data_IF_676150551436
#
_entry.id   IF_676150551436
#
_cell.length_a   1.000
_cell.length_b   1.000
_cell.length_c   1.000
_cell.angle_alpha   90.00
_cell.angle_beta   90.00
_cell.angle_gamma   90.00
#
_symmetry.space_group_name_H-M   'P 1'
#
loop_
_entity.id
_entity.type
_entity.pdbx_description
1 polymer ?
#
# COMPACT_ATOMS: atom_id res chain seq x y z
N UNK A 1 82.17 14.65 -6.32
CA UNK A 1 80.82 13.59 -7.27
C UNK A 1 79.34 14.44 -7.28
N UNK A 2 79.74 15.46 -8.72
CA UNK A 2 79.12 15.27 -10.16
C UNK A 2 77.80 15.17 -9.86
N UNK A 3 77.04 15.90 -9.61
CA UNK A 3 75.45 16.34 -9.56
C UNK A 3 75.58 15.97 -11.53
N UNK A 4 74.81 14.70 -11.71
CA UNK A 4 74.32 14.23 -13.03
C UNK A 4 73.34 15.26 -13.52
N UNK A 5 73.49 16.14 -14.33
CA UNK A 5 72.67 16.78 -16.05
C UNK A 5 71.30 15.96 -15.95
N UNK A 6 70.87 16.94 -17.63
CA UNK A 6 70.42 17.79 -18.10
C UNK A 6 69.52 18.40 -18.44
N UNK A 7 69.31 20.24 -19.26
CA UNK A 7 68.46 20.44 -20.14
C UNK A 7 67.48 19.91 -20.57
N UNK A 8 66.50 20.39 -20.99
CA UNK A 8 66.13 20.81 -22.28
C UNK A 8 64.72 21.54 -22.69
N UNK A 9 64.77 22.28 -23.13
CA UNK A 9 63.15 23.15 -24.02
C UNK A 9 62.60 22.15 -24.69
N UNK A 10 61.26 22.81 -25.08
CA UNK A 10 60.63 22.91 -26.13
C UNK A 10 59.94 22.09 -26.76
N UNK A 11 58.41 22.10 -27.03
CA UNK A 11 57.84 21.99 -28.22
C UNK A 11 56.43 22.34 -27.79
N UNK A 12 55.61 22.73 -28.39
CA UNK A 12 53.85 23.79 -28.67
C UNK A 12 53.19 22.71 -29.02
N UNK A 13 51.81 22.51 -29.00
CA UNK A 13 51.07 21.39 -29.16
C UNK A 13 49.75 22.27 -28.88
N UNK A 14 49.03 22.67 -30.00
CA UNK A 14 47.56 23.35 -30.06
C UNK A 14 47.11 22.04 -29.87
N UNK A 15 45.93 21.52 -29.26
CA UNK A 15 44.27 21.60 -29.73
C UNK A 15 43.27 21.12 -28.28
N UNK A 16 42.28 22.20 -28.10
CA UNK A 16 40.80 21.84 -28.35
C UNK A 16 40.19 20.84 -27.25
N UNK A 17 39.20 20.97 -26.67
CA UNK A 17 37.95 20.69 -26.30
C UNK A 17 38.17 19.54 -25.30
N UNK A 18 36.73 20.13 -24.26
CA UNK A 18 36.90 19.89 -22.56
C UNK A 18 36.46 20.80 -22.11
N UNK A 19 34.81 21.15 -22.30
CA UNK A 19 34.02 22.40 -21.23
C UNK A 19 33.55 21.30 -20.45
N UNK A 20 34.27 20.81 -19.28
CA UNK A 20 33.64 19.80 -18.06
C UNK A 20 32.80 21.09 -17.26
N UNK A 21 31.20 20.57 -17.82
CA UNK A 21 30.38 21.14 -16.88
C UNK A 21 30.72 20.93 -14.94
N UNK A 22 30.52 22.47 -15.01
CA UNK A 22 30.46 22.09 -12.98
C UNK A 22 29.38 21.45 -12.89
N UNK A 23 29.35 20.24 -11.65
CA UNK A 23 28.33 19.47 -11.85
C UNK A 23 27.46 19.94 -10.79
N UNK A 24 26.59 20.61 -11.56
CA UNK A 24 24.75 21.05 -10.85
C UNK A 24 24.37 20.02 -9.93
N UNK A 25 24.62 19.18 -8.70
CA UNK A 25 24.10 19.08 -7.80
C UNK A 25 22.68 19.48 -7.74
N UNK A 26 21.70 18.82 -8.62
CA UNK A 26 20.32 18.45 -8.35
C UNK A 26 20.10 17.75 -7.05
N UNK A 27 20.00 18.73 -6.37
CA UNK A 27 19.01 19.03 -5.09
C UNK A 27 17.63 18.58 -5.65
N UNK A 28 17.23 17.13 -5.58
CA UNK A 28 15.82 16.28 -5.48
C UNK A 28 14.90 17.52 -4.75
N UNK A 29 14.21 18.48 -5.19
CA UNK A 29 13.19 19.07 -4.01
C UNK A 29 12.72 18.09 -3.53
N UNK A 30 12.02 18.10 -2.25
CA UNK A 30 10.97 17.38 -1.43
C UNK A 30 9.99 17.31 -2.20
N UNK A 31 9.59 16.71 -2.96
CA UNK A 31 7.76 16.52 -3.29
C UNK A 31 6.60 16.66 -2.34
N UNK A 32 6.59 18.18 -1.63
CA UNK A 32 5.95 18.64 -0.89
C UNK A 32 4.64 18.86 -2.02
N UNK A 33 3.61 18.36 -1.92
CA UNK A 33 2.02 18.40 -2.62
C UNK A 33 1.82 17.05 -2.90
N UNK A 34 2.00 15.46 -2.14
CA UNK A 34 1.45 14.16 -2.24
C UNK A 34 1.08 13.77 -0.79
N UNK A 35 -0.17 14.91 -0.73
CA UNK A 35 -0.95 14.67 0.62
C UNK A 35 -2.49 14.33 0.37
N UNK A 36 -2.68 12.77 0.27
CA UNK A 36 -4.45 12.91 0.93
C UNK A 36 -4.74 11.89 0.17
N UNK A 37 -4.26 11.31 -1.02
CA UNK A 37 -5.20 10.65 -2.11
C UNK A 37 -4.82 8.58 -2.07
N UNK A 38 -3.72 8.72 -1.50
CA UNK A 38 -3.48 7.30 -1.63
C UNK A 38 -3.82 6.29 -0.02
N UNK A 39 -4.26 5.01 -0.59
CA UNK A 39 -4.29 4.08 0.18
C UNK A 39 -3.34 3.11 0.23
N UNK A 40 -2.67 2.85 1.30
CA UNK A 40 -1.32 2.08 1.71
C UNK A 40 -2.35 0.25 1.95
N UNK A 41 -1.24 -0.65 1.86
CA UNK A 41 -1.65 -2.12 2.23
C UNK A 41 -2.26 -2.11 3.29
N UNK A 42 -3.36 -3.05 3.43
CA UNK A 42 -3.90 -3.15 5.08
C UNK A 42 -3.01 -4.30 5.65
N UNK A 43 -2.22 -5.06 5.37
CA UNK A 43 -1.30 -6.27 5.65
C UNK A 43 0.23 -6.18 4.61
N UNK A 44 0.73 -7.06 5.47
CA UNK A 44 1.79 -7.51 4.36
C UNK A 44 1.37 -8.83 4.10
N UNK A 45 1.72 -8.94 2.57
CA UNK A 45 1.26 -9.96 1.94
C UNK A 45 1.90 -9.90 0.16
N UNK A 46 0.73 -11.05 -0.40
CA UNK A 46 0.66 -10.54 -1.97
C UNK A 46 -0.33 -10.19 -2.31
N UNK A 47 0.06 -8.77 -2.68
CA UNK A 47 -1.46 -8.28 -3.48
C UNK A 47 -1.80 -8.58 -4.94
N UNK A 48 -3.09 -8.91 -5.44
CA UNK A 48 -3.27 -9.32 -6.72
C UNK A 48 -4.83 -9.01 -6.85
N UNK A 49 -5.06 -8.42 -8.43
CA UNK A 49 -6.06 -8.18 -8.55
C UNK A 49 -7.64 -8.89 -8.40
N UNK A 50 -8.87 -7.93 -7.79
CA UNK A 50 -9.72 -8.58 -7.50
C UNK A 50 -9.98 -9.74 -8.26
N UNK A 51 -10.08 -10.09 -9.62
CA UNK A 51 -10.38 -10.79 -10.97
C UNK A 51 -9.64 -11.97 -9.96
N UNK A 52 -8.49 -12.16 -9.41
CA UNK A 52 -7.87 -13.33 -8.96
C UNK A 52 -8.67 -13.98 -7.68
N UNK A 53 -9.61 -12.94 -7.30
CA UNK A 53 -10.62 -13.59 -5.77
C UNK A 53 -11.15 -14.89 -6.25
N UNK A 54 -11.11 -15.83 -5.48
CA UNK A 54 -11.83 -17.32 -5.52
C UNK A 54 -13.27 -16.59 -4.90
N UNK A 55 -14.31 -15.99 -5.66
CA UNK A 55 -15.30 -15.30 -4.66
C UNK A 55 -15.99 -14.87 -5.77
N UNK A 56 -17.06 -14.90 -6.67
CA UNK A 56 -17.85 -14.10 -7.67
C UNK A 56 -18.58 -12.77 -7.33
N UNK A 57 -18.57 -12.76 -6.08
CA UNK A 57 -18.92 -10.77 -5.00
C UNK A 57 -18.12 -10.37 -5.69
N UNK A 58 -16.72 -10.67 -5.36
CA UNK A 58 -16.01 -10.04 -5.20
C UNK A 58 -15.09 -10.20 -6.59
N UNK A 59 -14.44 -10.52 -7.06
CA UNK A 59 -14.37 -10.78 -8.95
C UNK A 59 -15.19 -10.13 -9.85
N UNK A 60 -16.37 -10.52 -9.67
CA UNK A 60 -16.94 -9.96 -10.10
C UNK A 60 -17.48 -8.10 -10.14
N UNK A 61 -16.52 -7.54 -8.79
CA UNK A 61 -16.53 -6.31 -8.57
C UNK A 61 -18.06 -5.31 -8.10
N UNK A 62 -18.97 -6.79 -7.69
CA UNK A 62 -20.34 -6.29 -7.94
C UNK A 62 -20.56 -4.99 -6.60
N UNK A 63 -19.66 -4.81 -5.47
CA UNK A 63 -19.27 -3.77 -4.52
C UNK A 63 -18.86 -2.70 -4.68
N UNK A 64 -18.21 -2.97 -5.60
CA UNK A 64 -17.07 -1.96 -6.10
C UNK A 64 -15.86 -2.50 -6.61
N UNK A 65 -14.47 -1.47 -7.27
CA UNK A 65 -13.09 -2.03 -7.53
C UNK A 65 -12.35 -1.97 -6.65
N UNK A 66 -11.10 -2.54 -6.22
CA UNK A 66 -10.02 -2.25 -5.14
C UNK A 66 -9.12 -3.51 -5.74
N UNK A 67 -8.33 -3.84 -4.94
CA UNK A 67 -7.62 -4.60 -4.62
C UNK A 67 -8.05 -6.24 -3.36
N UNK A 68 -7.29 -7.17 -3.35
CA UNK A 68 -6.92 -8.13 -2.72
C UNK A 68 -5.60 -8.57 -2.58
N UNK A 69 -5.16 -8.38 -1.08
CA UNK A 69 -4.02 -9.21 -0.23
C UNK A 69 -4.08 -10.55 -0.07
N UNK A 70 -3.49 -11.57 0.01
CA UNK A 70 -3.12 -12.94 0.60
C UNK A 70 -2.23 -12.38 1.66
N UNK A 71 -2.47 -12.46 2.69
CA UNK A 71 -1.78 -11.65 4.03
C UNK A 71 -0.78 -12.85 4.54
N UNK A 72 0.04 -12.16 4.94
CA UNK A 72 1.23 -12.96 5.98
C UNK A 72 1.47 -12.80 7.46
N UNK A 73 0.63 -11.60 7.55
CA UNK A 73 0.63 -11.18 8.67
C UNK A 73 -1.24 -10.94 9.62
N UNK A 74 -1.27 -11.34 10.73
CA UNK A 74 -2.48 -11.83 11.30
C UNK A 74 -3.27 -10.75 11.67
N UNK A 75 -2.48 -9.04 11.31
CA UNK A 75 -3.17 -8.08 11.77
C UNK A 75 -3.39 -6.66 11.02
N UNK A 76 -4.72 -6.94 10.28
CA UNK A 76 -5.57 -5.28 10.06
C UNK A 76 -5.02 -4.22 9.52
N UNK A 77 -4.34 -3.81 9.69
CA UNK A 77 -4.42 -2.06 9.71
C UNK A 77 -4.99 -1.32 8.44
N UNK A 78 -5.50 -0.07 9.15
CA UNK A 78 -6.10 0.65 8.58
C UNK A 78 -5.19 1.42 7.12
N UNK A 79 -5.73 1.59 6.14
CA UNK A 79 -5.21 1.75 5.14
C UNK A 79 -5.21 3.05 4.35
N UNK A 80 -5.39 4.04 5.46
CA UNK A 80 -5.45 5.49 5.57
C UNK A 80 -6.01 5.99 6.82
N UNK A 81 -6.07 7.54 7.16
CA UNK A 81 -6.52 8.10 8.11
C UNK A 81 -7.82 8.38 7.61
N UNK A 82 -8.67 8.04 8.77
CA UNK A 82 -9.81 8.06 8.70
C UNK A 82 -10.85 7.55 10.03
N UNK A 83 -12.13 7.67 9.41
CA UNK A 83 -13.16 7.25 10.60
C UNK A 83 -13.88 5.68 10.53
N UNK A 84 -13.41 5.04 11.85
CA UNK A 84 -14.53 3.27 11.01
C UNK A 84 -15.77 3.69 11.57
N UNK A 85 -15.98 3.86 10.07
CA UNK A 85 -17.90 4.36 10.05
C UNK A 85 -18.37 3.13 10.04
N UNK A 86 -18.37 1.63 10.00
CA UNK A 86 -18.97 0.33 10.33
C UNK A 86 -17.87 -0.83 10.70
N UNK A 87 -18.18 -1.16 11.68
CA UNK A 87 -17.39 -2.23 12.50
C UNK A 87 -18.59 -3.91 12.32
N UNK A 88 -18.19 -4.48 11.49
CA UNK A 88 -19.20 -5.79 11.33
C UNK A 88 -19.22 -6.78 12.43
N UNK A 89 -20.78 -7.29 13.39
CA UNK A 89 -20.60 -7.07 14.29
C UNK A 89 -19.84 -9.20 14.26
N UNK A 90 -19.67 -9.69 13.05
CA UNK A 90 -18.50 -10.40 13.24
C UNK A 90 -17.32 -10.57 13.14
N UNK A 91 -16.68 -9.00 13.28
CA UNK A 91 -15.14 -8.46 13.35
C UNK A 91 -14.48 -8.86 12.02
N UNK A 92 -15.57 -9.57 10.65
CA UNK A 92 -14.70 -9.99 9.97
C UNK A 92 -14.72 -8.86 8.61
N UNK A 93 -15.09 -7.74 8.73
CA UNK A 93 -15.42 -6.31 7.93
C UNK A 93 -15.16 -5.71 8.72
N UNK A 94 -14.72 -4.04 8.26
CA UNK A 94 -14.97 -2.91 8.48
C UNK A 94 -14.73 -1.70 7.15
N UNK A 95 -15.61 -0.62 7.96
CA UNK A 95 -15.77 0.34 6.65
C UNK A 95 -15.06 1.52 7.51
N UNK A 96 -14.36 2.30 6.28
CA UNK A 96 -13.98 3.58 6.77
C UNK A 96 -14.13 4.78 5.39
N UNK A 97 -14.38 6.31 6.23
CA UNK A 97 -14.24 6.46 5.72
C UNK A 97 -13.61 8.08 5.83
N UNK A 98 -12.99 8.66 4.56
CA UNK A 98 -11.96 10.01 4.47
C UNK A 98 -12.60 10.79 4.93
N UNK A 99 -11.70 11.89 5.52
CA UNK A 99 -12.14 13.41 5.73
C UNK A 99 -12.91 13.90 3.99
N UNK A 100 -11.95 13.47 2.80
CA UNK A 100 -12.85 14.08 1.59
C UNK A 100 -13.82 13.04 1.08
N UNK A 101 -14.38 12.21 1.98
CA UNK A 101 -15.58 11.18 1.71
C UNK A 101 -15.25 10.12 0.53
N UNK A 102 -13.83 9.35 0.63
CA UNK A 102 -14.10 8.53 -0.03
C UNK A 102 -14.55 7.55 1.23
N UNK A 103 -15.20 6.73 0.60
CA UNK A 103 -15.66 5.57 1.38
C UNK A 103 -15.09 4.05 0.91
N UNK A 104 -14.21 3.77 1.97
CA UNK A 104 -13.44 2.05 1.48
C UNK A 104 -14.44 0.73 2.43
N UNK A 105 -14.02 -0.60 2.02
CA UNK A 105 -14.54 -1.39 2.88
C UNK A 105 -13.50 -2.65 3.05
N UNK A 106 -12.88 -2.89 4.43
CA UNK A 106 -11.92 -3.86 4.10
C UNK A 106 -12.53 -5.47 4.49
N UNK A 107 -12.75 -6.27 3.84
CA UNK A 107 -13.22 -7.59 3.80
C UNK A 107 -12.32 -8.51 4.27
N UNK A 108 -11.86 -9.06 5.59
CA UNK A 108 -10.87 -10.17 6.01
C UNK A 108 -11.93 -11.55 5.49
N UNK A 109 -11.03 -12.18 4.52
CA UNK A 109 -10.90 -14.15 4.46
C UNK A 109 -12.37 -14.18 3.51
N UNK A 110 -12.56 -15.20 2.84
CA UNK A 110 -13.94 -15.76 2.24
C UNK A 110 -14.49 -16.70 2.94
N UNK A 111 -15.69 -15.86 3.10
CA UNK A 111 -16.71 -16.86 4.05
C UNK A 111 -16.92 -17.16 5.57
N UNK A 112 -16.03 -15.69 5.79
CA UNK A 112 -15.41 -15.59 7.57
C UNK A 112 -16.78 -15.06 8.54
N UNK A 113 -17.73 -14.80 7.64
CA UNK A 113 -19.44 -14.25 7.93
C UNK A 113 -19.62 -15.20 8.94
N UNK A 114 -19.17 -16.24 8.59
CA UNK A 114 -20.27 -17.50 9.09
C UNK A 114 -19.29 -18.35 10.24
N UNK A 115 -18.35 -17.43 10.49
CA UNK A 115 -17.37 -17.95 11.53
C UNK A 115 -17.70 -17.18 13.02
N UNK A 116 -19.18 -16.19 12.90
CA UNK A 116 -19.45 -15.88 14.02
C UNK A 116 -18.63 -14.63 14.86
N UNK A 117 -17.56 -14.23 14.29
CA UNK A 117 -16.43 -13.88 15.46
C UNK A 117 -15.65 -14.75 15.98
N UNK A 118 -15.62 -15.91 15.90
CA UNK A 118 -14.61 -17.11 15.91
C UNK A 118 -13.45 -16.88 15.31
N UNK A 119 -12.11 -16.24 16.01
CA UNK A 119 -10.86 -16.09 15.76
C UNK A 119 -10.41 -14.83 15.07
N UNK A 120 -11.27 -14.22 15.26
CA UNK A 120 -10.85 -12.12 15.33
C UNK A 120 -10.85 -11.52 16.78
N UNK A 121 -10.19 -10.64 16.64
CA UNK A 121 -10.45 -9.56 17.87
C UNK A 121 -9.96 -8.24 17.04
N UNK A 122 -11.28 -7.39 17.63
CA UNK A 122 -11.51 -6.28 17.21
C UNK A 122 -10.34 -5.25 18.24
N UNK A 123 -9.40 -4.59 17.77
CA UNK A 123 -8.67 -3.66 18.34
C UNK A 123 -9.30 -1.95 18.55
N UNK A 124 -10.16 -1.80 17.74
CA UNK A 124 -10.86 -0.71 17.64
C UNK A 124 -12.45 -0.58 17.46
N UNK A 125 -12.91 0.40 17.99
CA UNK A 125 -14.80 0.76 17.82
C UNK A 125 -15.05 1.31 16.82
N UNK A 126 -16.28 1.36 16.46
CA UNK A 126 -16.96 1.90 15.48
C UNK A 126 -17.04 3.52 15.81
N UNK A 127 -16.70 4.43 14.92
CA UNK A 127 -16.54 5.53 15.62
C UNK A 127 -15.12 6.05 15.36
N UNK A 128 -14.98 5.17 15.88
CA UNK A 128 -12.86 5.96 16.25
C UNK A 128 -12.20 6.76 15.11
N UNK A 129 -11.66 8.10 15.56
CA UNK A 129 -10.49 7.71 14.43
C UNK A 129 -9.50 7.57 14.63
N UNK A 130 -9.04 6.74 13.41
CA UNK A 130 -7.96 6.16 12.97
C UNK A 130 -7.00 6.72 12.01
N UNK A 131 -5.48 6.37 12.48
CA UNK A 131 -4.28 6.93 11.07
C UNK A 131 -3.79 5.51 10.89
N UNK A 132 -3.33 5.73 9.45
CA UNK A 132 -2.86 5.08 8.60
C UNK A 132 -1.68 3.97 9.04
N UNK A 133 -1.91 3.00 9.05
CA UNK A 133 -0.84 1.78 9.60
C UNK A 133 -1.63 1.20 11.14
N UNK A 134 -2.52 2.02 11.43
CA UNK A 134 -3.27 1.31 12.59
C UNK A 134 -3.80 0.08 13.39
N UNK A 135 -3.57 -0.52 13.87
CA UNK A 135 -4.43 -1.82 13.73
C UNK A 135 -5.49 -1.80 14.21
N UNK A 136 -6.43 -2.53 13.27
CA UNK A 136 -7.78 -2.28 13.58
C UNK A 136 -8.58 -4.06 13.70
N UNK A 137 -7.93 -4.83 13.44
CA UNK A 137 -8.61 -6.50 13.68
C UNK A 137 -7.20 -6.98 13.49
N UNK A 138 -7.10 -8.19 14.74
CA UNK A 138 -6.11 -9.27 14.42
C UNK A 138 -7.10 -10.92 14.33
N UNK A 139 -6.61 -11.06 13.44
CA UNK A 139 -7.18 -12.77 13.35
C UNK A 139 -6.33 -13.77 13.78
N UNK A 140 -6.50 -15.13 14.33
CA UNK A 140 -5.60 -16.18 14.88
C UNK A 140 -5.60 -16.89 13.29
N UNK A 141 -4.32 -17.15 13.13
CA UNK A 141 -4.01 -18.45 12.15
C UNK A 141 -4.38 -19.68 12.47
N UNK A 142 -4.07 -20.40 13.65
CA UNK A 142 -4.21 -21.37 13.49
C UNK A 142 -6.34 -21.65 13.27
N UNK A 143 -6.65 -20.84 14.53
CA UNK A 143 -8.32 -21.13 13.52
C UNK A 143 -8.39 -21.01 12.35
N UNK A 144 -7.95 -20.03 11.57
CA UNK A 144 -8.43 -19.86 10.20
C UNK A 144 -7.86 -21.20 9.33
N UNK A 145 -6.52 -21.83 9.60
CA UNK A 145 -6.29 -22.71 9.00
C UNK A 145 -6.45 -24.42 9.48
N UNK A 146 -7.12 -24.21 11.21
CA UNK A 146 -7.89 -25.83 10.98
C UNK A 146 -9.51 -25.61 9.97
N UNK A 147 -9.93 -24.18 9.85
CA UNK A 147 -11.06 -24.20 9.22
C UNK A 147 -10.96 -24.18 7.67
N UNK A 148 -9.74 -24.40 7.40
CA UNK A 148 -9.62 -24.36 5.75
C UNK A 148 -10.15 -22.87 5.14
N UNK A 149 -10.14 -22.06 5.98
CA UNK A 149 -10.35 -20.54 5.29
C UNK A 149 -8.98 -20.30 4.56
N UNK A 150 -9.41 -19.42 3.58
CA UNK A 150 -9.16 -18.85 2.45
C UNK A 150 -8.73 -17.44 3.48
N UNK A 151 -7.72 -16.43 3.52
CA UNK A 151 -7.35 -15.15 4.07
C UNK A 151 -7.28 -14.19 3.39
N UNK A 152 -7.39 -14.28 2.10
CA UNK A 152 -7.82 -13.39 1.03
C UNK A 152 -8.43 -12.42 1.21
N UNK A 153 -7.84 -11.37 1.80
CA UNK A 153 -8.25 -9.84 2.37
C UNK A 153 -8.37 -8.52 1.36
N UNK A 154 -9.46 -8.58 1.38
CA UNK A 154 -10.63 -7.51 -0.27
C UNK A 154 -10.32 -5.75 0.63
N UNK A 155 -9.47 -5.07 -0.05
CA UNK A 155 -9.72 -3.32 0.00
C UNK A 155 -10.60 -2.93 -0.86
N UNK A 156 -11.77 -2.66 -0.75
CA UNK A 156 -13.07 -2.29 -2.05
C UNK A 156 -13.19 -0.38 -1.71
N UNK A 157 -13.00 0.18 -2.87
CA UNK A 157 -13.79 1.25 -2.79
C UNK A 157 -15.34 1.84 -3.09
N UNK A 158 -16.21 1.91 -2.26
CA UNK A 158 -17.69 1.88 -2.32
C UNK A 158 -18.22 3.26 -3.04
N UNK A 159 -17.33 3.89 -3.42
CA UNK A 159 -18.05 5.45 -3.82
C UNK A 159 -17.25 5.80 -5.09
N UNK A 160 -17.14 4.74 -5.99
CA UNK A 160 -15.61 5.41 -6.97
C UNK A 160 -16.05 6.20 -7.99
N UNK A 161 -17.62 6.53 -8.47
CA UNK A 161 -18.10 7.49 -9.19
C UNK A 161 -17.54 8.54 -9.06
N UNK A 162 -17.38 9.19 -7.78
CA UNK A 162 -16.20 10.46 -7.33
C UNK A 162 -15.03 10.47 -7.85
N UNK A 163 -14.41 9.04 -8.15
CA UNK A 163 -12.95 9.05 -8.26
C UNK A 163 -12.07 8.24 -9.24
N UNK A 164 -11.45 9.26 -9.92
CA UNK A 164 -10.48 8.21 -10.66
C UNK A 164 -9.53 7.33 -9.40
N UNK A 165 -9.33 6.45 -9.99
CA UNK A 165 -8.72 5.55 -9.25
C UNK A 165 -7.53 4.83 -10.26
N UNK A 166 -6.32 4.25 -9.04
CA UNK A 166 -5.32 2.83 -10.12
C UNK A 166 -5.14 2.53 -9.12
N UNK A 167 -5.10 1.05 -9.38
CA UNK A 167 -4.20 -0.13 -8.55
C UNK A 167 -3.16 -0.35 -8.92
N UNK A 168 -2.50 -0.92 -7.31
CA UNK A 168 -0.70 -1.41 -7.70
C UNK A 168 -1.21 -2.84 -8.68
N UNK A 169 -0.49 -2.76 -9.54
CA UNK A 169 0.04 -4.01 -10.43
C UNK A 169 -0.24 -5.54 -9.51
N UNK A 170 -0.83 -6.71 -9.99
CA UNK A 170 -1.14 -7.79 -9.42
C UNK A 170 0.29 -8.65 -8.82
N UNK A 171 0.66 -9.45 -8.34
CA UNK A 171 1.74 -10.38 -7.72
C UNK A 171 2.69 -9.60 -7.12
N UNK A 172 2.45 -8.24 -6.86
CA UNK A 172 3.65 -7.93 -5.85
C UNK A 172 3.76 -8.51 -4.25
N UNK A 173 4.84 -7.84 -4.00
CA UNK A 173 5.20 -8.01 -2.59
C UNK A 173 4.60 -6.75 -2.38
N UNK A 174 3.76 -6.68 -0.92
CA UNK A 174 3.47 -5.19 0.10
C UNK A 174 3.85 -4.99 1.17
N UNK A 175 4.13 -4.60 1.87
CA UNK A 175 4.19 -4.34 3.35
C UNK A 175 3.21 -3.02 3.86
N UNK A 176 2.62 -3.47 4.95
CA UNK A 176 1.47 -2.48 5.38
C UNK A 176 2.06 -1.44 5.66
N UNK A 177 1.25 -0.62 6.04
CA UNK A 177 1.45 1.30 6.42
C UNK A 177 2.80 1.99 5.29
N UNK A 178 3.14 1.33 4.44
CA UNK A 178 4.87 1.27 3.54
C UNK A 178 3.96 1.64 2.30
N UNK A 179 3.42 0.23 1.50
CA UNK A 179 3.35 0.28 -0.26
C UNK A 179 2.42 0.83 -0.13
N UNK A 180 2.09 1.98 -1.22
CA UNK A 180 0.66 2.38 -1.95
C UNK A 180 -0.18 1.28 -2.68
N UNK A 181 -0.79 0.94 -2.60
CA UNK A 181 -2.16 0.03 -3.37
C UNK A 181 -3.14 0.78 -3.99
N UNK A 182 -3.71 1.10 -3.67
CA UNK A 182 -4.39 2.43 -4.64
C UNK A 182 -4.09 4.23 -4.51
N UNK A 183 -3.76 4.41 -5.75
CA UNK A 183 -4.10 6.01 -5.45
C UNK A 183 -5.14 6.24 -6.53
N UNK A 184 -6.09 7.05 -5.61
CA UNK A 184 -7.22 8.08 -6.26
C UNK A 184 -6.72 9.46 -6.68
N UNK A 185 -7.95 10.23 -7.51
CA UNK A 185 -7.83 11.50 -7.16
C UNK A 185 -9.23 11.63 -7.82
N UNK A 186 -9.43 13.04 -7.77
CA UNK A 186 -11.01 13.77 -7.99
C UNK A 186 -10.92 14.35 -9.14
#
# INVERSE_FOLDING_TARGET
>A
MRQFRPDCQGQGGAQAKGRMRMFQFFKKKPDLEKTGLELTAMTDGRCIPLEEVNDPVFSGKALGDGIAIVPEDCVIAAPCDGTVSMLAETLHAFGMTRDDGLELMVHIGIDTVALKGEGFEALVSQGDQVKKGEPLIRFDAAVMEKKGIDMTTMLILLNPGQYQFKTLAGGQQVKKNVDTVIECSR
#
